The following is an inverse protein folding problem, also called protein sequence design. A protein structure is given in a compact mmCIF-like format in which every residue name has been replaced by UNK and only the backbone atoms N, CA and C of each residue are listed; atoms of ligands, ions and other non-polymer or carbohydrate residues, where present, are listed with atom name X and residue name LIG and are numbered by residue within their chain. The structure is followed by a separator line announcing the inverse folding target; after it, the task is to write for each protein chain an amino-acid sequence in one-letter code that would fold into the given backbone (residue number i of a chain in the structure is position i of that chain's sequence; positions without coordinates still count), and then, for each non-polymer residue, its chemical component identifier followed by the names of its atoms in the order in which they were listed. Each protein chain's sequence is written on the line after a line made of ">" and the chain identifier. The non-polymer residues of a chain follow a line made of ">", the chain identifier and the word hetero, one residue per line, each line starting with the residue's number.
data_IF_040127204027
#
_entry.id   IF_040127204027
#
_cell.length_a   1.000
_cell.length_b   1.000
_cell.length_c   1.000
_cell.angle_alpha   90.00
_cell.angle_beta   90.00
_cell.angle_gamma   90.00
#
_symmetry.space_group_name_H-M   'P 1'
#
loop_
_entity.id
_entity.type
_entity.pdbx_description
1 polymer ?
#
# COMPACT_ATOMS: atom_id res chain seq x y z
N UNK A 1 -13.40 67.42 12.36
CA UNK A 1 -12.32 66.75 11.88
C UNK A 1 -11.50 66.72 13.12
N UNK A 2 -10.31 65.85 13.26
CA UNK A 2 -9.53 64.64 13.07
C UNK A 2 -10.29 63.72 13.17
N UNK A 3 -10.44 62.68 12.23
CA UNK A 3 -9.23 61.84 11.31
C UNK A 3 -8.92 60.28 11.72
N UNK A 4 -9.61 59.68 11.61
CA UNK A 4 -9.62 57.86 10.79
C UNK A 4 -7.71 57.56 11.14
N UNK A 5 -7.63 57.12 12.21
CA UNK A 5 -6.64 55.69 12.39
C UNK A 5 -7.01 54.24 11.76
N UNK A 6 -6.67 53.88 10.82
CA UNK A 6 -7.07 52.75 10.33
C UNK A 6 -6.24 51.66 11.46
N UNK A 7 -6.62 51.11 12.64
CA UNK A 7 -6.01 49.92 13.05
C UNK A 7 -6.48 48.62 11.86
N UNK A 8 -5.04 48.29 11.35
CA UNK A 8 -5.09 46.92 10.93
C UNK A 8 -5.55 45.71 11.60
N UNK A 9 -7.22 44.95 11.24
CA UNK A 9 -6.79 44.11 11.32
C UNK A 9 -5.97 42.76 10.81
N UNK A 10 -5.13 42.23 11.92
CA UNK A 10 -4.38 41.33 11.04
C UNK A 10 -5.18 39.83 11.57
N UNK A 11 -5.66 39.14 10.31
CA UNK A 11 -6.23 38.11 10.77
C UNK A 11 -5.39 36.86 10.22
N UNK A 12 -4.40 36.63 10.79
CA UNK A 12 -3.42 35.48 10.19
C UNK A 12 -2.72 34.60 12.01
N UNK A 13 -3.33 34.22 13.19
CA UNK A 13 -2.53 33.73 13.67
C UNK A 13 -3.45 32.36 14.79
N UNK A 14 -4.44 31.66 13.88
CA UNK A 14 -4.74 30.97 14.71
C UNK A 14 -5.26 29.25 13.08
N UNK A 15 -4.13 28.68 13.65
CA UNK A 15 -4.27 27.53 12.56
C UNK A 15 -3.63 25.84 13.36
N UNK A 16 -1.91 26.43 13.98
CA UNK A 16 -1.32 25.57 14.65
C UNK A 16 -1.37 24.19 15.79
N UNK A 17 -2.56 25.08 16.79
CA UNK A 17 -2.58 24.22 17.83
C UNK A 17 -3.22 23.16 17.76
N UNK A 18 -4.59 22.62 17.02
CA UNK A 18 -5.34 21.98 16.59
C UNK A 18 -4.74 20.53 16.20
N UNK A 19 -3.36 21.01 14.81
CA UNK A 19 -2.74 19.96 14.52
C UNK A 19 -1.76 18.77 15.21
N UNK A 20 -1.00 20.17 16.02
CA UNK A 20 0.16 19.39 16.92
C UNK A 20 -0.21 18.11 17.94
N UNK A 21 -1.73 18.52 18.33
CA UNK A 21 -2.52 17.29 19.28
C UNK A 21 -2.62 16.31 18.54
N UNK A 22 -3.33 16.27 17.49
CA UNK A 22 -3.37 15.02 16.40
C UNK A 22 -2.29 14.51 15.99
N UNK A 23 -1.61 15.09 15.57
CA UNK A 23 0.08 14.56 14.96
C UNK A 23 0.81 13.80 16.00
N UNK A 24 0.58 14.38 17.66
CA UNK A 24 0.93 13.49 18.24
C UNK A 24 0.22 12.44 18.94
N UNK A 25 -1.21 12.68 19.04
CA UNK A 25 -1.79 11.48 19.46
C UNK A 25 -1.71 10.35 18.35
N UNK A 26 -1.76 10.61 17.19
CA UNK A 26 -1.23 9.33 15.90
C UNK A 26 -0.13 8.80 15.82
N UNK A 27 1.13 9.60 16.14
CA UNK A 27 2.38 9.41 16.17
C UNK A 27 2.54 7.92 17.62
N UNK A 28 2.00 8.58 18.94
CA UNK A 28 2.37 8.04 19.99
C UNK A 28 1.56 5.96 19.24
N UNK A 29 -0.18 6.30 18.93
CA UNK A 29 -0.93 5.09 18.77
C UNK A 29 -0.04 4.10 17.39
N UNK A 30 0.71 4.62 16.89
CA UNK A 30 1.56 4.08 15.62
C UNK A 30 2.98 3.63 16.50
N UNK A 31 3.38 4.35 17.25
CA UNK A 31 4.47 3.94 18.15
C UNK A 31 4.17 2.67 19.15
N UNK A 32 3.19 2.85 19.88
CA UNK A 32 2.41 1.79 20.34
C UNK A 32 1.97 0.23 19.79
N UNK A 33 1.90 0.83 18.64
CA UNK A 33 1.20 -0.49 17.56
C UNK A 33 2.89 -0.98 16.72
N UNK A 34 3.75 -0.50 16.60
CA UNK A 34 5.04 -0.35 16.35
C UNK A 34 5.69 -1.58 16.99
N UNK A 35 5.70 -1.01 18.09
CA UNK A 35 6.56 -2.28 19.25
C UNK A 35 5.82 -3.68 19.66
N UNK A 36 4.24 -3.65 19.07
CA UNK A 36 3.49 -4.99 19.72
C UNK A 36 3.80 -6.08 18.18
N UNK A 37 3.83 -4.81 16.94
CA UNK A 37 3.77 -5.83 15.40
C UNK A 37 5.14 -6.21 15.45
N UNK A 38 6.30 -5.62 15.61
CA UNK A 38 7.83 -6.39 15.95
C UNK A 38 7.68 -7.72 16.74
N UNK A 39 7.37 -7.92 17.57
CA UNK A 39 7.16 -9.36 18.55
C UNK A 39 6.29 -10.50 17.62
N UNK A 40 5.17 -9.83 17.18
CA UNK A 40 4.29 -10.53 16.32
C UNK A 40 5.25 -11.63 15.04
N UNK A 41 5.64 -10.26 14.18
CA UNK A 41 6.15 -10.16 13.15
C UNK A 41 7.38 -11.64 13.32
N UNK A 42 8.03 -11.42 14.17
CA UNK A 42 9.20 -12.26 14.18
C UNK A 42 8.65 -13.95 14.50
N UNK A 43 7.67 -14.10 15.25
CA UNK A 43 7.05 -15.68 15.56
C UNK A 43 6.34 -15.63 14.45
N UNK A 44 5.34 -15.28 13.69
CA UNK A 44 5.21 -15.39 12.12
C UNK A 44 6.25 -15.47 11.18
N UNK A 45 6.66 -15.20 11.19
CA UNK A 45 8.00 -15.26 9.92
C UNK A 45 8.61 -16.70 9.77
N UNK A 46 8.84 -17.06 10.85
CA UNK A 46 9.15 -18.49 10.94
C UNK A 46 8.45 -19.26 10.90
N UNK A 47 7.13 -19.29 10.76
CA UNK A 47 6.48 -20.27 10.78
C UNK A 47 5.49 -19.94 9.57
N UNK A 48 5.48 -19.07 8.82
CA UNK A 48 4.80 -18.59 7.20
C UNK A 48 5.78 -18.96 6.06
N UNK A 49 7.05 -18.83 6.41
CA UNK A 49 8.49 -18.94 5.58
C UNK A 49 7.70 -20.51 4.65
N UNK A 50 7.67 -21.50 5.19
CA UNK A 50 7.81 -23.38 4.87
C UNK A 50 6.52 -23.33 4.34
N UNK A 51 5.57 -22.56 4.55
CA UNK A 51 4.49 -22.72 4.06
C UNK A 51 3.74 -22.17 2.98
N UNK A 52 4.58 -20.93 2.88
CA UNK A 52 4.48 -20.47 1.47
C UNK A 52 5.49 -20.81 0.23
N UNK A 53 6.27 -21.60 0.46
CA UNK A 53 7.34 -21.88 -0.08
C UNK A 53 6.53 -23.27 -0.83
N UNK A 54 5.66 -23.76 -0.16
CA UNK A 54 4.61 -24.72 -0.94
C UNK A 54 3.72 -24.49 -1.54
N UNK A 55 3.17 -23.08 -1.38
CA UNK A 55 1.89 -22.81 -2.00
C UNK A 55 2.44 -21.54 -3.23
N UNK A 56 3.47 -21.85 -3.45
CA UNK A 56 4.22 -20.65 -4.40
C UNK A 56 3.25 -21.35 -6.05
N UNK A 57 3.89 -22.29 -6.12
CA UNK A 57 3.12 -22.77 -7.64
C UNK A 57 1.92 -22.37 -7.93
N UNK A 58 0.92 -22.81 -7.05
CA UNK A 58 -0.66 -22.79 -7.16
C UNK A 58 -0.99 -21.12 -6.80
N UNK A 59 -0.16 -19.94 -5.95
CA UNK A 59 0.06 -19.17 -6.12
C UNK A 59 0.14 -18.39 -7.41
N UNK A 60 1.12 -18.70 -8.08
CA UNK A 60 1.86 -18.43 -9.32
C UNK A 60 0.78 -18.36 -10.44
N UNK A 61 0.01 -19.81 -10.49
CA UNK A 61 -0.87 -20.19 -11.02
C UNK A 61 -2.26 -19.22 -11.51
N UNK A 62 -2.26 -19.04 -9.67
CA UNK A 62 -3.79 -18.27 -10.00
C UNK A 62 -3.22 -16.58 -10.47
N UNK A 63 -2.27 -16.27 -10.14
CA UNK A 63 -2.06 -14.85 -10.66
C UNK A 63 -1.87 -15.13 -12.03
N UNK A 64 -1.30 -15.68 -12.79
CA UNK A 64 -1.15 -16.10 -14.59
C UNK A 64 -2.75 -16.26 -14.49
N UNK A 65 -3.78 -16.72 -14.00
CA UNK A 65 -4.93 -16.78 -14.83
C UNK A 65 -5.61 -15.53 -14.80
N UNK A 66 -5.74 -14.59 -13.43
CA UNK A 66 -5.96 -13.01 -13.27
C UNK A 66 -5.55 -12.27 -14.14
N UNK A 67 -4.05 -12.55 -14.75
CA UNK A 67 -3.04 -11.71 -15.87
C UNK A 67 -4.04 -12.24 -16.92
N UNK A 68 -3.96 -13.37 -17.65
CA UNK A 68 -4.89 -13.43 -18.60
C UNK A 68 -6.11 -12.97 -18.65
N UNK A 69 -7.18 -13.41 -17.93
CA UNK A 69 -8.16 -12.78 -17.68
C UNK A 69 -8.78 -11.32 -17.97
N UNK A 70 -7.35 -10.82 -17.41
CA UNK A 70 -7.06 -9.40 -17.60
C UNK A 70 -7.13 -8.59 -18.50
N UNK A 71 -6.03 -9.26 -19.35
CA UNK A 71 -5.56 -9.41 -20.80
C UNK A 71 -6.65 -9.73 -21.56
N UNK A 72 -7.47 -10.76 -21.34
CA UNK A 72 -8.66 -11.22 -22.45
C UNK A 72 -9.59 -9.89 -22.23
N UNK A 73 -10.44 -9.25 -20.93
CA UNK A 73 -11.27 -8.03 -21.01
C UNK A 73 -10.44 -6.79 -20.86
N UNK A 74 -9.46 -6.76 -21.32
CA UNK A 74 -8.97 -5.21 -21.50
C UNK A 74 -9.76 -4.21 -22.39
N UNK A 75 -9.60 -5.09 -23.47
CA UNK A 75 -10.38 -4.42 -24.60
C UNK A 75 -12.48 -3.92 -24.00
N UNK A 76 -12.67 -4.83 -23.35
CA UNK A 76 -13.77 -4.81 -23.04
C UNK A 76 -14.43 -3.57 -21.41
N UNK A 77 -13.03 -3.05 -21.15
CA UNK A 77 -13.18 -2.41 -19.86
C UNK A 77 -14.04 -0.79 -20.69
N UNK A 78 -14.83 -0.23 -19.75
CA UNK A 78 -15.15 0.81 -19.96
C UNK A 78 -14.30 2.19 -20.04
N UNK A 79 -13.96 3.23 -20.57
CA UNK A 79 -12.55 3.99 -20.46
C UNK A 79 -12.08 4.33 -21.51
N UNK A 80 -12.40 3.61 -22.53
CA UNK A 80 -11.89 3.36 -24.14
C UNK A 80 -10.16 2.65 -24.30
N UNK A 81 -9.71 3.00 -25.08
CA UNK A 81 -7.80 2.76 -25.49
C UNK A 81 -7.50 2.86 -24.42
N UNK A 82 -7.38 4.22 -23.75
CA UNK A 82 -6.45 4.30 -22.58
C UNK A 82 -6.28 3.38 -21.57
N UNK A 83 -7.38 3.24 -21.12
CA UNK A 83 -8.20 1.98 -19.87
C UNK A 83 -7.44 0.72 -20.40
N UNK A 84 -7.68 0.60 -21.57
CA UNK A 84 -7.23 -0.67 -22.42
C UNK A 84 -5.69 -0.86 -22.19
N UNK A 85 -5.25 -0.18 -22.86
CA UNK A 85 -3.51 -0.18 -22.48
C UNK A 85 -3.04 -0.40 -21.22
N UNK A 86 -3.78 0.66 -19.98
CA UNK A 86 -3.32 0.55 -18.91
C UNK A 86 -3.88 -1.18 -17.86
N UNK A 87 -4.60 -1.44 -18.68
CA UNK A 87 -5.16 -2.94 -18.05
C UNK A 87 -4.16 -4.30 -18.50
N UNK A 88 -3.94 -3.64 -19.85
CA UNK A 88 -2.68 -4.56 -20.50
C UNK A 88 -1.31 -4.66 -19.90
N UNK A 89 -1.37 -3.28 -19.46
CA UNK A 89 0.30 -3.16 -18.62
C UNK A 89 0.14 -3.47 -17.30
N UNK A 90 -1.19 -3.61 -16.85
CA UNK A 90 -1.21 -4.09 -15.30
C UNK A 90 -1.04 -5.54 -15.62
N UNK A 91 -1.57 -6.46 -16.55
CA UNK A 91 -1.86 -7.74 -16.38
C UNK A 91 -0.46 -8.26 -17.09
N UNK A 92 0.30 -7.60 -17.77
CA UNK A 92 1.97 -7.97 -18.23
C UNK A 92 2.87 -7.76 -16.20
N UNK A 93 1.96 -7.05 -15.62
CA UNK A 93 2.80 -6.54 -14.54
C UNK A 93 2.83 -8.19 -13.05
N UNK A 94 1.00 -8.24 -13.44
CA UNK A 94 0.37 -9.77 -12.47
C UNK A 94 1.81 -10.68 -13.12
N UNK A 95 1.59 -11.03 -14.70
CA UNK A 95 2.31 -12.21 -14.95
C UNK A 95 3.89 -12.07 -14.50
N UNK A 96 4.56 -11.14 -14.30
CA UNK A 96 5.64 -11.18 -14.12
C UNK A 96 6.01 -11.25 -13.03
N UNK A 97 5.01 -10.98 -11.75
CA UNK A 97 5.07 -10.98 -10.71
C UNK A 97 4.55 -12.76 -10.52
N UNK A 98 4.50 -13.20 -10.68
CA UNK A 98 3.39 -15.02 -11.18
C UNK A 98 5.46 -15.54 -11.73
N UNK A 99 5.86 -15.27 -12.66
CA UNK A 99 6.71 -15.97 -12.89
C UNK A 99 8.08 -15.89 -11.65
N UNK A 100 7.57 -14.33 -11.26
CA UNK A 100 8.90 -14.17 -10.11
C UNK A 100 8.40 -14.72 -8.42
N UNK A 101 7.32 -15.21 -8.44
CA UNK A 101 6.92 -15.78 -7.50
C UNK A 101 7.14 -17.57 -7.95
N UNK A 102 7.47 -17.62 -9.20
CA UNK A 102 7.46 -19.23 -9.77
C UNK A 102 9.15 -19.28 -9.41
N UNK A 103 10.15 -18.69 -9.72
CA UNK A 103 11.46 -18.61 -9.88
C UNK A 103 12.31 -18.45 -8.95
N UNK A 104 11.55 -17.13 -7.45
CA UNK A 104 12.07 -17.08 -6.69
C UNK A 104 11.94 -17.94 -4.94
N UNK A 105 12.62 -18.33 -4.34
CA UNK A 105 12.34 -18.90 -2.99
C UNK A 105 11.75 -17.14 -1.90
N UNK A 106 11.22 -17.88 -1.05
CA UNK A 106 10.42 -16.59 -0.32
C UNK A 106 11.40 -15.92 0.26
N UNK A 107 12.74 -16.96 0.82
CA UNK A 107 13.59 -15.75 1.70
C UNK A 107 14.22 -14.57 0.21
N UNK A 108 14.48 -14.86 -0.52
CA UNK A 108 15.43 -14.10 -1.86
C UNK A 108 13.73 -12.83 -2.06
N UNK A 109 12.83 -13.27 -1.99
CA UNK A 109 11.69 -12.39 -2.62
C UNK A 109 11.77 -11.31 -1.24
N UNK A 110 11.58 -11.92 -0.20
CA UNK A 110 11.73 -11.33 1.25
C UNK A 110 12.84 -10.28 1.52
N UNK A 111 14.05 -10.72 1.30
CA UNK A 111 15.25 -9.71 1.22
C UNK A 111 15.22 -8.79 0.00
N UNK A 112 14.42 -8.91 -0.80
CA UNK A 112 14.44 -8.09 -2.10
C UNK A 112 13.05 -6.68 -1.53
N UNK A 113 12.27 -7.51 -1.05
CA UNK A 113 11.16 -6.31 -0.57
C UNK A 113 11.42 -5.34 0.77
N UNK A 114 12.38 -5.80 1.49
CA UNK A 114 13.08 -5.45 2.50
C UNK A 114 14.29 -4.11 2.37
N UNK A 115 15.11 -4.58 0.88
CA UNK A 115 15.53 -3.62 0.26
C UNK A 115 15.44 -2.79 -0.65
N UNK A 116 13.96 -2.97 -1.18
CA UNK A 116 12.78 -2.00 -1.35
C UNK A 116 12.55 -0.89 -0.60
N UNK A 117 12.18 -1.51 0.33
CA UNK A 117 11.55 -0.67 1.20
C UNK A 117 12.49 0.46 1.94
N UNK A 118 13.96 -0.49 2.19
CA UNK A 118 14.69 0.61 2.78
C UNK A 118 15.18 1.96 1.39
N UNK A 119 15.29 1.66 0.56
CA UNK A 119 15.60 2.51 -0.84
C UNK A 119 14.49 3.82 -1.09
N UNK A 120 13.47 2.89 -0.92
CA UNK A 120 11.81 3.81 -1.41
C UNK A 120 11.09 4.13 -0.12
N UNK A 121 11.34 4.89 0.97
CA UNK A 121 10.37 4.80 2.42
C UNK A 121 8.99 5.30 1.93
N UNK A 122 9.23 6.82 1.38
CA UNK A 122 8.06 7.61 1.28
C UNK A 122 7.25 6.71 -0.33
N UNK A 123 7.57 5.53 -1.11
CA UNK A 123 6.38 5.07 -1.89
C UNK A 123 6.19 4.33 -1.13
N UNK A 124 6.43 3.56 -0.58
CA UNK A 124 6.71 2.03 0.15
C UNK A 124 5.39 2.25 1.82
N UNK A 125 5.63 3.88 2.17
CA UNK A 125 4.33 3.99 2.66
C UNK A 125 3.08 4.24 2.27
N UNK A 126 3.12 5.23 1.15
CA UNK A 126 1.33 4.90 0.24
C UNK A 126 1.03 3.56 -0.21
N UNK A 127 1.85 2.54 -0.62
CA UNK A 127 1.75 1.34 -1.46
C UNK A 127 0.56 0.68 -0.02
N UNK A 128 1.58 1.12 1.37
CA UNK A 128 1.30 0.43 2.60
C UNK A 128 -0.23 0.39 3.32
N UNK A 129 -0.41 1.84 2.85
CA UNK A 129 -1.88 2.91 2.96
C UNK A 129 -2.73 2.13 1.61
N UNK A 130 -2.15 2.27 0.32
CA UNK A 130 -3.00 1.68 -0.38
C UNK A 130 -3.77 0.42 -0.37
N UNK A 131 -3.23 -0.68 -0.23
CA UNK A 131 -2.67 -2.32 0.33
C UNK A 131 -3.84 -2.22 1.67
N UNK A 132 -3.55 -1.36 2.74
CA UNK A 132 -4.47 -1.45 4.30
C UNK A 132 -5.96 -1.22 4.10
N UNK A 133 -6.39 -0.32 3.45
CA UNK A 133 -7.02 0.79 2.87
C UNK A 133 -8.44 -0.77 1.66
N UNK A 134 -7.18 -1.32 0.65
CA UNK A 134 -8.27 -2.43 0.23
C UNK A 134 -8.38 -3.23 1.10
N UNK A 135 -7.76 -3.57 1.78
CA UNK A 135 -8.04 -4.76 3.07
C UNK A 135 -9.27 -4.63 3.91
N UNK A 136 -9.16 -3.53 4.34
CA UNK A 136 -9.84 -2.84 5.30
C UNK A 136 -11.61 -2.63 4.70
N UNK A 137 -11.45 -2.06 3.45
CA UNK A 137 -12.34 -2.29 2.31
C UNK A 137 -13.30 -3.44 1.72
N UNK A 138 -12.56 -4.69 1.22
CA UNK A 138 -12.94 -5.39 1.45
C UNK A 138 -13.35 -6.78 2.91
N UNK A 139 -12.94 -6.38 3.58
CA UNK A 139 -13.28 -7.09 4.67
C UNK A 139 -14.78 -6.57 5.09
N UNK A 140 -14.32 -5.20 5.10
CA UNK A 140 -15.49 -4.39 5.49
C UNK A 140 -17.48 -4.96 4.68
N UNK A 141 -17.03 -5.16 3.50
CA UNK A 141 -18.45 -5.09 2.71
C UNK A 141 -18.85 -6.53 2.62
N UNK A 142 -18.73 -7.44 3.48
CA UNK A 142 -19.95 -8.82 3.59
C UNK A 142 -20.71 -8.72 5.34
N UNK A 143 -20.98 -7.61 5.38
CA UNK A 143 -21.83 -7.59 6.39
C UNK A 143 -22.71 -6.28 5.95
#
# INVERSE_FOLDING_TARGET
>A
MPKRSASLEDPDMMGDQSEESTVERVKSAVSDTAENAKSKVEVLGRTVQGKIDENREPAAQKLQDVASTLHQKADSLPGGEKVASLAHGAADKVQATAEYIREHDVQDMAAGVENFVRRHPGQSLVAAVAIGFLLGRAFKSDD
#
